data_IF_311936950587
#
_entry.id   IF_311936950587
#
_cell.length_a   1.000
_cell.length_b   1.000
_cell.length_c   1.000
_cell.angle_alpha   90.00
_cell.angle_beta   90.00
_cell.angle_gamma   90.00
#
_symmetry.space_group_name_H-M   'P 1'
#
loop_
_entity.id
_entity.type
_entity.pdbx_description
1 polymer ?
#
# COMPACT_ATOMS: atom_id res chain seq x y z
N UNK A 1 -0.12 -1.90 -4.28
CA UNK A 1 -1.03 -2.89 -4.12
C UNK A 1 -0.54 -4.06 -3.35
N UNK A 2 0.61 -4.94 -3.97
CA UNK A 2 1.06 -5.76 -2.85
C UNK A 2 1.73 -5.57 -1.54
N UNK A 3 2.20 -4.87 -1.57
CA UNK A 3 3.13 -4.79 0.15
C UNK A 3 1.47 -4.89 0.84
N UNK A 4 0.49 -4.14 0.94
CA UNK A 4 -1.27 -3.64 1.76
C UNK A 4 -1.73 -5.56 1.71
N UNK A 5 -1.10 -6.11 0.31
CA UNK A 5 -2.28 -7.41 0.15
C UNK A 5 -1.09 -8.71 1.40
N UNK A 6 -0.16 -8.17 1.33
CA UNK A 6 0.74 -8.87 2.08
C UNK A 6 0.53 -8.73 3.35
N UNK A 7 0.67 -7.83 3.56
CA UNK A 7 0.19 -7.42 5.35
C UNK A 7 -0.99 -7.93 5.97
N UNK A 8 -2.14 -7.52 5.12
CA UNK A 8 -3.50 -7.73 4.78
C UNK A 8 -4.64 -8.43 4.48
N UNK A 9 -4.08 -9.19 3.48
CA UNK A 9 -5.18 -10.00 2.70
C UNK A 9 -5.16 -9.28 1.40
N UNK A 10 -5.13 -10.29 0.13
CA UNK A 10 -5.54 -9.54 -1.30
C UNK A 10 -7.23 -9.14 -1.09
N UNK A 11 -7.84 -10.44 -0.66
CA UNK A 11 -9.21 -10.15 -0.65
C UNK A 11 -9.62 -9.00 -0.15
N UNK A 12 -9.34 -8.17 0.84
CA UNK A 12 -9.03 -7.19 1.24
C UNK A 12 -8.99 -6.11 0.39
N UNK A 13 -7.88 -6.22 -0.31
CA UNK A 13 -7.20 -5.05 -1.26
C UNK A 13 -8.18 -5.02 -2.22
N UNK A 14 -8.94 -5.87 -3.10
CA UNK A 14 -10.01 -6.46 -3.92
C UNK A 14 -11.26 -5.22 -3.64
N UNK A 15 -11.65 -5.43 -1.87
CA UNK A 15 -12.77 -4.72 -1.78
C UNK A 15 -12.57 -3.37 -1.67
N UNK A 16 -11.35 -2.58 -1.36
CA UNK A 16 -11.22 -1.21 -1.29
C UNK A 16 -10.87 -0.77 -2.69
N UNK A 17 -10.36 -1.44 -3.99
CA UNK A 17 -10.28 -1.41 -5.27
C UNK A 17 -11.82 -0.93 -5.81
N UNK A 18 -12.56 -1.77 -5.68
CA UNK A 18 -13.93 -1.46 -5.62
C UNK A 18 -14.61 -0.24 -5.09
N UNK A 19 -14.39 -0.19 -3.77
CA UNK A 19 -15.03 1.07 -3.41
C UNK A 19 -13.79 2.57 -3.88
N UNK A 20 -12.84 1.72 -4.57
CA UNK A 20 -11.81 3.85 -4.74
C UNK A 20 -12.63 3.61 -6.42
N UNK A 21 -12.74 2.75 -6.94
CA UNK A 21 -13.84 2.50 -8.43
C UNK A 21 -15.02 3.43 -8.21
N UNK A 22 -15.93 2.72 -7.25
CA UNK A 22 -17.36 3.47 -7.05
C UNK A 22 -17.18 5.20 -6.42
N UNK A 23 -16.35 5.29 -6.09
CA UNK A 23 -15.74 6.72 -5.64
C UNK A 23 -15.09 7.37 -6.69
N UNK A 24 -14.69 7.11 -7.56
CA UNK A 24 -14.55 7.65 -9.03
C UNK A 24 -12.76 7.87 -8.76
N UNK A 25 -12.27 7.02 -7.94
CA UNK A 25 -10.71 6.89 -8.24
C UNK A 25 -10.49 5.78 -8.96
N UNK A 26 -9.01 6.04 -9.37
CA UNK A 26 -8.41 4.73 -9.64
C UNK A 26 -7.70 3.77 -9.07
N UNK A 27 -8.80 2.52 -9.52
CA UNK A 27 -8.60 1.23 -8.84
C UNK A 27 -7.05 0.75 -8.72
N UNK A 28 -6.62 0.95 -10.04
CA UNK A 28 -5.17 0.61 -10.44
C UNK A 28 -4.33 1.55 -9.71
N UNK A 29 -3.88 2.15 -9.12
CA UNK A 29 -3.39 3.06 -8.42
C UNK A 29 -3.55 3.25 -6.80
N UNK A 30 -2.47 2.99 -6.25
CA UNK A 30 -2.34 2.76 -4.21
C UNK A 30 -1.91 3.87 -4.01
N UNK A 31 -1.56 4.94 -4.00
CA UNK A 31 -1.06 6.33 -3.39
C UNK A 31 -2.20 7.44 -4.25
N UNK A 32 -2.80 8.06 -3.26
CA UNK A 32 -3.50 9.14 -3.74
C UNK A 32 -4.84 8.26 -3.75
N UNK A 33 -5.20 7.13 -4.07
CA UNK A 33 -6.21 6.60 -4.68
C UNK A 33 -6.58 5.10 -3.65
N UNK A 34 -6.24 3.98 -4.04
CA UNK A 34 -7.24 2.74 -3.33
C UNK A 34 -6.12 3.04 -1.95
N UNK A 35 -5.74 3.76 -1.37
CA UNK A 35 -4.77 4.13 -0.32
C UNK A 35 -5.55 4.50 0.81
N UNK A 36 -6.41 5.44 0.17
CA UNK A 36 -7.21 6.29 1.34
C UNK A 36 -8.77 6.22 1.21
N UNK A 37 -9.39 4.91 0.98
CA UNK A 37 -10.46 4.48 1.35
C UNK A 37 -10.30 3.15 2.32
N UNK A 38 -11.54 2.78 2.76
CA UNK A 38 -11.43 1.62 3.84
C UNK A 38 -13.02 0.89 3.58
N UNK A 39 -12.71 0.11 2.78
CA UNK A 39 -14.16 -1.00 3.00
C UNK A 39 -14.46 -1.60 4.37
N UNK A 40 -14.36 -1.46 5.09
CA UNK A 40 -15.25 -2.02 6.62
C UNK A 40 -14.08 -3.00 7.27
N UNK A 41 -12.55 -2.73 7.48
CA UNK A 41 -11.44 -3.23 8.36
C UNK A 41 -12.12 -2.23 9.69
N UNK A 42 -11.92 -2.76 10.70
CA UNK A 42 -11.72 -1.31 11.89
C UNK A 42 -10.33 -0.76 11.82
N UNK A 43 -10.42 0.42 12.47
CA UNK A 43 -9.80 1.18 12.39
C UNK A 43 -8.06 1.03 12.81
N UNK A 44 -7.94 0.18 13.65
CA UNK A 44 -6.30 -0.22 13.69
C UNK A 44 -5.63 -1.11 12.88
N UNK A 45 -6.46 -2.29 12.40
CA UNK A 45 -6.14 -3.05 11.21
C UNK A 45 -5.95 -2.38 9.89
N UNK A 46 -6.96 -1.04 9.58
CA UNK A 46 -6.09 -0.18 8.59
C UNK A 46 -5.53 0.91 9.03
N UNK A 47 -5.37 1.05 9.89
CA UNK A 47 -3.84 2.00 10.03
C UNK A 47 -2.29 1.48 9.95
N UNK A 48 -2.88 0.16 10.65
CA UNK A 48 -1.75 -0.79 10.39
C UNK A 48 -1.06 -1.34 8.76
N UNK A 49 -2.58 -1.27 7.98
CA UNK A 49 -2.03 -2.05 6.51
C UNK A 49 -1.68 -1.02 5.93
N UNK A 50 -2.59 0.60 6.46
CA UNK A 50 -1.72 1.28 5.31
C UNK A 50 -0.49 2.13 5.51
N UNK A 51 -0.02 2.03 6.93
CA UNK A 51 1.44 2.08 7.46
C UNK A 51 2.23 1.61 6.62
N UNK A 52 1.86 -0.10 6.48
CA UNK A 52 3.27 -0.86 6.14
C UNK A 52 4.02 -0.51 5.09
N UNK A 53 3.37 -0.30 3.39
CA UNK A 53 3.70 -0.28 2.65
C UNK A 53 4.07 1.22 2.53
N UNK A 54 4.11 2.40 3.15
CA UNK A 54 4.91 3.80 3.84
C UNK A 54 5.87 3.02 4.33
N UNK A 55 6.05 2.30 5.32
CA UNK A 55 7.44 2.24 6.34
C UNK A 55 8.24 1.02 5.49
N UNK A 56 7.83 0.51 4.52
CA UNK A 56 8.84 -0.81 3.39
C UNK A 56 9.36 0.58 2.35
N UNK A 57 8.46 1.06 1.77
CA UNK A 57 8.98 1.77 1.13
C UNK A 57 9.87 3.55 1.53
N UNK A 58 9.38 4.08 2.20
CA UNK A 58 10.19 5.14 2.62
C UNK A 58 10.96 5.23 4.11
N UNK A 59 10.84 4.30 4.30
CA UNK A 59 12.01 4.25 5.98
C UNK A 59 12.76 2.84 5.39
N UNK A 60 12.59 1.88 4.96
CA UNK A 60 12.76 0.39 5.28
C UNK A 60 13.97 0.07 3.94
N UNK A 61 13.33 0.28 2.36
CA UNK A 61 13.68 0.45 1.47
C UNK A 61 14.95 1.04 1.00
N UNK A 62 15.25 2.01 1.39
CA UNK A 62 16.43 3.16 0.80
C UNK A 62 17.92 2.17 1.77
N UNK A 63 17.72 2.21 3.51
CA UNK A 63 18.46 1.38 4.25
C UNK A 63 19.53 0.54 3.31
N UNK A 64 18.71 -0.02 2.28
CA UNK A 64 19.76 -1.09 1.49
C UNK A 64 19.93 -0.54 0.04
N UNK A 65 20.11 0.32 -0.27
CA UNK A 65 20.31 0.91 -1.59
C UNK A 65 21.68 0.29 -2.14
N UNK A 66 22.96 0.23 -1.03
CA UNK A 66 24.08 -0.26 -1.21
C UNK A 66 24.00 -1.94 -1.38
N UNK A 67 23.37 -2.11 -1.32
CA UNK A 67 22.92 -4.13 -0.77
C UNK A 67 22.52 -4.54 -1.62
N UNK A 68 22.99 -4.78 -2.60
CA UNK A 68 22.83 -5.24 -3.82
C UNK A 68 22.85 -4.77 -5.10
N UNK A 69 22.11 -5.79 -6.74
CA UNK A 69 22.16 -4.73 -7.91
C UNK A 69 21.10 -3.92 -8.07
N UNK A 70 20.09 -3.87 -7.39
CA UNK A 70 18.51 -3.51 -7.73
C UNK A 70 17.64 -3.32 -5.99
N UNK A 71 17.04 -1.99 -6.47
CA UNK A 71 16.68 -1.76 -5.16
C UNK A 71 14.46 -1.23 -5.80
N UNK A 72 13.83 -1.48 -4.76
CA UNK A 72 12.39 -0.76 -5.61
C UNK A 72 12.27 0.71 -5.20
N UNK A 73 13.30 1.43 -4.89
CA UNK A 73 13.20 2.81 -4.37
C UNK A 73 14.97 3.39 -4.99
N UNK A 74 14.65 4.29 -5.50
CA UNK A 74 15.60 5.34 -6.12
C UNK A 74 16.92 5.72 -4.75
N UNK A 75 17.84 6.03 -4.86
CA UNK A 75 18.59 7.19 -4.88
C UNK A 75 17.91 8.52 -4.98
N UNK A 76 18.30 9.27 -4.12
CA UNK A 76 17.30 10.78 -4.51
C UNK A 76 18.74 11.69 -4.89
#
# INVERSE_FOLDING_TARGET
>A
MTLSGYNGGLGWVQRDRRLASQKGLDSTRWFGHVATVNAGRNAASWRENRHYPQRILRELAPRYLTWGGSSCVASD
#
